data_IF_680925424649
#
_entry.id   IF_680925424649
#
_cell.length_a   1.000
_cell.length_b   1.000
_cell.length_c   1.000
_cell.angle_alpha   90.00
_cell.angle_beta   90.00
_cell.angle_gamma   90.00
#
_symmetry.space_group_name_H-M   'P 1'
#
loop_
_entity.id
_entity.type
_entity.pdbx_description
1 polymer ?
#
# COMPACT_ATOMS: atom_id res chain seq x y z
N UNK A 1 29.40 50.16 -8.86
CA UNK A 1 28.85 49.30 -9.54
C UNK A 1 28.81 47.93 -8.54
N UNK A 2 27.69 47.53 -8.40
CA UNK A 2 27.62 46.67 -7.05
C UNK A 2 26.84 45.43 -8.14
N UNK A 3 27.40 44.52 -8.92
CA UNK A 3 25.93 43.37 -9.36
C UNK A 3 25.78 42.30 -8.60
N UNK A 4 24.57 42.11 -8.08
CA UNK A 4 23.93 40.99 -6.94
C UNK A 4 23.50 40.12 -8.11
N UNK A 5 24.77 38.85 -8.00
CA UNK A 5 24.07 37.61 -8.53
C UNK A 5 23.32 36.95 -7.93
N UNK A 6 22.39 36.87 -7.97
CA UNK A 6 20.98 36.02 -7.81
C UNK A 6 21.21 34.79 -8.72
N UNK A 7 21.52 33.93 -7.49
CA UNK A 7 21.77 32.57 -7.86
C UNK A 7 20.13 32.45 -7.08
N UNK A 8 20.02 31.85 -8.82
CA UNK A 8 18.72 31.24 -9.01
C UNK A 8 18.50 29.30 -8.88
N UNK A 9 18.17 29.06 -7.53
CA UNK A 9 17.79 27.76 -7.41
C UNK A 9 16.92 27.65 -7.87
N UNK A 10 17.24 26.97 -9.27
CA UNK A 10 15.99 26.01 -9.85
C UNK A 10 15.67 25.00 -8.79
N UNK A 11 14.33 24.67 -8.24
CA UNK A 11 13.58 23.74 -7.54
C UNK A 11 13.75 22.47 -8.20
N UNK A 12 14.28 21.69 -8.24
CA UNK A 12 14.67 20.14 -9.06
C UNK A 12 13.17 19.31 -8.60
N UNK A 13 12.59 19.58 -9.83
CA UNK A 13 11.36 19.17 -9.44
C UNK A 13 10.85 17.80 -9.13
N UNK A 14 10.71 17.45 -7.71
CA UNK A 14 10.03 16.22 -7.29
C UNK A 14 8.64 16.47 -7.80
N UNK A 15 8.05 15.43 -8.46
CA UNK A 15 6.79 15.48 -8.75
C UNK A 15 6.09 14.42 -7.82
N UNK A 16 5.19 15.09 -7.29
CA UNK A 16 4.10 13.78 -6.33
C UNK A 16 3.44 13.25 -7.01
N UNK A 17 3.65 11.55 -7.28
CA UNK A 17 2.67 10.72 -8.12
C UNK A 17 1.82 9.71 -7.37
N UNK A 18 0.59 9.52 -8.03
CA UNK A 18 -0.09 8.63 -6.99
C UNK A 18 -0.27 7.34 -8.11
N UNK A 19 0.07 6.34 -7.19
CA UNK A 19 0.23 4.82 -7.60
C UNK A 19 -0.39 4.09 -7.22
N UNK A 20 -1.60 3.19 -8.11
CA UNK A 20 -2.38 2.41 -7.48
C UNK A 20 -2.30 0.84 -7.79
N UNK A 21 -2.00 -0.02 -6.72
CA UNK A 21 -1.68 -1.45 -6.82
C UNK A 21 -3.07 -1.93 -6.26
N UNK A 22 -3.70 -2.78 -7.13
CA UNK A 22 -4.24 -3.65 -6.54
C UNK A 22 -4.03 -5.55 -6.06
N UNK A 23 -4.71 -5.80 -4.56
CA UNK A 23 -4.52 -7.00 -4.65
C UNK A 23 -5.16 -7.08 -3.68
N UNK A 24 -5.19 -9.05 -3.76
CA UNK A 24 -6.40 -9.97 -2.87
C UNK A 24 -5.98 -10.37 -1.55
N UNK A 25 -6.85 -9.57 -1.02
CA UNK A 25 -6.45 -10.76 0.29
C UNK A 25 -7.32 -11.49 1.37
N UNK A 26 -6.48 -12.03 1.73
CA UNK A 26 -7.80 -13.71 1.85
C UNK A 26 -7.39 -14.03 3.74
N UNK A 27 -8.39 -13.88 4.21
CA UNK A 27 -8.39 -13.99 5.81
C UNK A 27 -9.14 -15.53 5.72
N UNK A 28 -8.29 -16.80 6.15
CA UNK A 28 -8.18 -17.72 6.25
C UNK A 28 -8.42 -19.03 6.95
N UNK A 29 -9.12 -19.20 8.03
CA UNK A 29 -9.63 -20.38 8.72
C UNK A 29 -9.06 -21.57 8.20
N UNK A 30 -9.39 -21.94 7.07
CA UNK A 30 -9.12 -23.47 7.02
C UNK A 30 -7.71 -23.87 6.74
N UNK A 31 -7.04 -23.05 6.17
CA UNK A 31 -5.12 -23.35 5.57
C UNK A 31 -5.59 -23.31 3.85
N UNK A 32 -6.41 -22.46 3.48
CA UNK A 32 -6.59 -22.54 1.63
C UNK A 32 -6.15 -21.04 1.39
N UNK A 33 -5.36 -20.81 -0.18
CA UNK A 33 -5.42 -19.62 -0.66
C UNK A 33 -4.09 -19.21 -1.71
N UNK A 34 -4.20 -18.93 -2.82
CA UNK A 34 -3.48 -18.50 -3.92
C UNK A 34 -1.80 -17.98 -3.63
N UNK A 35 -1.08 -18.06 -4.48
CA UNK A 35 0.28 -17.52 -4.18
C UNK A 35 0.29 -16.14 -4.28
N UNK A 36 -0.49 -15.34 -5.38
CA UNK A 36 -1.04 -14.01 -5.44
C UNK A 36 -1.71 -13.39 -4.15
N UNK A 37 -1.95 -14.06 -3.14
CA UNK A 37 -2.70 -13.71 -2.16
C UNK A 37 -1.80 -13.09 -1.16
N UNK A 38 -2.57 -12.13 -0.51
CA UNK A 38 -2.45 -11.92 1.35
C UNK A 38 -2.73 -12.94 2.29
N UNK A 39 -2.62 -14.02 2.61
CA UNK A 39 -2.88 -15.20 3.15
C UNK A 39 -3.31 -14.83 4.73
N UNK A 40 -4.04 -14.36 5.52
CA UNK A 40 -4.07 -13.63 7.01
C UNK A 40 -4.36 -14.62 7.40
N UNK A 41 -3.70 -15.53 8.67
CA UNK A 41 -4.59 -17.00 9.84
C UNK A 41 -4.87 -16.18 10.74
N UNK A 42 -5.54 -17.00 11.49
CA UNK A 42 -6.58 -16.81 13.10
C UNK A 42 -5.10 -16.11 13.88
N UNK A 43 -6.07 -14.86 14.28
CA UNK A 43 -5.28 -14.38 15.67
C UNK A 43 -3.89 -14.19 14.77
N UNK A 44 -3.71 -13.81 13.87
CA UNK A 44 -2.52 -13.99 13.47
C UNK A 44 -2.52 -12.38 12.25
N UNK A 45 -1.01 -11.33 12.66
CA UNK A 45 -1.38 -10.11 11.66
C UNK A 45 -0.46 -11.64 10.42
N UNK A 46 -0.33 -10.55 9.18
CA UNK A 46 -0.02 -10.78 7.73
C UNK A 46 0.59 -10.08 6.91
N UNK A 47 1.85 -9.24 6.47
CA UNK A 47 1.98 -8.67 6.27
C UNK A 47 2.76 -9.12 4.32
N UNK A 48 2.83 -7.61 3.64
CA UNK A 48 3.37 -8.06 2.10
C UNK A 48 3.47 -6.63 1.76
N UNK A 49 5.02 -6.31 1.03
CA UNK A 49 5.69 -5.84 0.91
C UNK A 49 5.20 -5.45 -0.80
N UNK A 50 4.56 -4.46 -1.40
CA UNK A 50 4.15 -3.82 -2.66
C UNK A 50 5.07 -2.77 -3.12
N UNK A 51 6.05 -2.36 -4.24
CA UNK A 51 6.88 -1.47 -4.83
C UNK A 51 6.15 -0.65 -5.33
N UNK A 52 6.25 0.40 -5.13
CA UNK A 52 5.63 1.80 -5.18
C UNK A 52 6.54 2.66 -6.36
N UNK A 53 7.78 2.62 -6.71
CA UNK A 53 8.41 2.69 -7.71
C UNK A 53 9.18 4.10 -7.65
N UNK A 54 8.88 5.00 -6.56
CA UNK A 54 9.32 6.30 -5.57
C UNK A 54 9.22 6.17 -4.19
N UNK A 55 9.84 6.89 -3.57
CA UNK A 55 9.82 6.97 -2.03
C UNK A 55 8.11 7.67 -1.35
N UNK A 56 7.64 6.28 -0.83
CA UNK A 56 6.18 6.53 -0.24
C UNK A 56 6.45 7.81 1.39
N UNK A 57 5.35 8.49 0.64
CA UNK A 57 5.40 9.95 1.45
C UNK A 57 4.14 8.88 2.24
N UNK A 58 3.19 8.82 1.90
CA UNK A 58 1.51 8.17 2.37
C UNK A 58 1.40 6.92 1.59
N UNK A 59 0.32 6.41 2.40
CA UNK A 59 -0.51 5.08 1.71
C UNK A 59 -1.70 5.37 2.24
N UNK A 60 -2.85 4.33 1.69
CA UNK A 60 -3.89 4.07 2.30
C UNK A 60 -4.76 3.00 1.07
N UNK A 61 -5.70 2.53 1.70
CA UNK A 61 -6.49 1.71 0.68
C UNK A 61 -7.90 1.68 0.79
N UNK A 62 -8.56 1.28 -0.09
CA UNK A 62 -9.93 1.11 -0.50
C UNK A 62 -9.98 -0.14 -0.94
N UNK A 63 -11.87 -0.37 -0.44
CA UNK A 63 -12.13 -1.88 -1.18
C UNK A 63 -12.51 -1.67 -2.56
N UNK A 64 -12.07 -2.89 -3.21
CA UNK A 64 -12.33 -2.62 -5.06
C UNK A 64 -13.37 -3.11 -5.44
N UNK A 65 -14.14 -3.90 -4.90
CA UNK A 65 -15.74 -4.33 -4.82
C UNK A 65 -16.59 -4.05 -3.55
N UNK A 66 -17.81 -4.57 -3.59
CA UNK A 66 -18.82 -4.09 -2.61
C UNK A 66 -18.84 -4.95 -1.71
N UNK A 67 -18.02 -5.71 -0.54
CA UNK A 67 -17.32 -6.61 0.07
C UNK A 67 -18.54 -6.80 1.25
N UNK A 68 -18.90 -7.61 1.38
CA UNK A 68 -19.92 -7.97 3.17
C UNK A 68 -19.06 -9.18 3.44
N UNK A 69 -17.00 -9.49 3.22
CA UNK A 69 -16.56 -10.42 4.09
C UNK A 69 -15.73 -9.62 4.40
N UNK A 70 -15.92 -8.44 4.86
CA UNK A 70 -14.35 -7.24 5.53
C UNK A 70 -15.38 -7.60 7.06
N UNK A 71 -16.17 -8.45 7.84
CA UNK A 71 -16.09 -8.70 9.06
C UNK A 71 -15.43 -10.01 9.69
N UNK A 72 -14.75 -10.34 8.51
CA UNK A 72 -14.27 -11.83 8.99
C UNK A 72 -12.33 -10.92 9.12
N UNK A 73 -12.28 -10.07 8.92
CA UNK A 73 -10.80 -9.25 8.61
C UNK A 73 -11.29 -7.80 9.70
N UNK A 74 -10.64 -7.64 10.69
CA UNK A 74 -10.81 -6.66 11.65
C UNK A 74 -10.21 -5.45 11.54
N UNK A 75 -8.69 -5.88 10.60
CA UNK A 75 -7.96 -4.39 10.59
C UNK A 75 -6.84 -4.82 9.02
N UNK A 76 -7.00 -3.78 8.49
CA UNK A 76 -6.37 -3.73 7.43
C UNK A 76 -5.41 -2.09 7.09
N UNK A 77 -3.86 -2.27 7.25
CA UNK A 77 -3.30 -1.36 7.59
C UNK A 77 -2.55 -1.05 6.36
N UNK A 78 -2.00 0.27 5.62
CA UNK A 78 -1.29 0.35 4.28
C UNK A 78 0.01 1.31 5.23
N UNK A 79 0.82 0.89 5.10
CA UNK A 79 2.21 1.81 6.40
C UNK A 79 3.60 1.96 5.00
N UNK A 80 3.88 2.98 4.82
CA UNK A 80 4.76 3.47 4.25
C UNK A 80 6.24 2.34 4.92
N UNK A 81 6.91 2.16 3.77
CA UNK A 81 8.13 1.61 3.92
C UNK A 81 8.96 1.72 2.63
N UNK A 82 9.79 2.82 3.10
CA UNK A 82 10.75 3.35 1.64
C UNK A 82 10.22 3.61 0.16
N UNK A 83 10.70 2.73 -0.40
CA UNK A 83 9.96 2.53 -1.98
C UNK A 83 8.91 1.41 -1.92
N UNK A 84 8.38 1.32 -0.93
CA UNK A 84 7.24 0.29 -1.06
C UNK A 84 6.60 0.68 0.01
N UNK A 85 5.22 -0.12 -0.18
CA UNK A 85 3.73 0.32 0.45
C UNK A 85 3.54 -0.99 1.40
N UNK A 86 4.03 -1.84 2.81
CA UNK A 86 3.59 -2.64 3.44
C UNK A 86 2.13 -2.81 4.01
N UNK A 87 1.70 -3.58 3.69
CA UNK A 87 0.10 -4.24 3.49
C UNK A 87 0.13 -4.88 5.04
N UNK A 88 -0.78 -4.24 5.91
CA UNK A 88 -0.45 -5.65 6.87
C UNK A 88 -2.25 -5.90 7.33
N UNK A 89 -2.36 -7.01 7.51
CA UNK A 89 -4.01 -7.51 8.00
C UNK A 89 -3.83 -8.76 8.96
N UNK A 90 -4.97 -8.31 9.61
CA UNK A 90 -5.29 -8.98 11.16
C UNK A 90 -6.37 -10.16 10.86
N UNK A 91 -6.39 -10.91 10.80
CA UNK A 91 -7.98 -11.90 10.95
C UNK A 91 -8.52 -11.88 12.26
N UNK A 92 -9.58 -11.26 12.20
CA UNK A 92 -10.95 -12.02 13.15
C UNK A 92 -10.98 -13.50 13.71
N UNK A 93 -10.62 -14.02 14.82
CA UNK A 93 -11.51 -15.18 15.76
C UNK A 93 -12.36 -15.45 15.06
N UNK A 94 -12.93 -16.84 14.90
CA UNK A 94 -14.00 -17.76 14.75
C UNK A 94 -15.09 -16.96 13.80
N UNK A 95 -14.62 -16.09 12.65
CA UNK A 95 -15.09 -15.84 11.73
C UNK A 95 -14.85 -17.00 10.47
N UNK A 96 -16.10 -17.44 9.42
CA UNK A 96 -15.89 -17.79 8.00
C UNK A 96 -14.47 -17.35 6.95
N UNK A 97 -14.06 -18.06 6.47
CA UNK A 97 -13.25 -17.73 5.47
C UNK A 97 -13.71 -16.54 4.49
N UNK A 98 -12.40 -15.51 4.42
CA UNK A 98 -13.10 -13.80 3.63
C UNK A 98 -12.13 -13.84 2.87
N UNK A 99 -12.82 -13.26 1.64
CA UNK A 99 -11.57 -12.65 0.74
C UNK A 99 -12.37 -11.39 -0.02
N UNK A 100 -10.98 -10.15 0.35
CA UNK A 100 -11.62 -9.29 0.24
C UNK A 100 -10.53 -8.50 -0.91
N UNK A 101 -11.07 -7.58 -1.79
CA UNK A 101 -10.18 -6.77 -2.91
C UNK A 101 -9.95 -5.92 -2.47
N UNK A 102 -8.71 -5.15 -2.60
CA UNK A 102 -8.27 -3.64 -2.16
C UNK A 102 -7.88 -3.02 -3.29
N UNK A 103 -7.79 -1.96 -3.37
CA UNK A 103 -6.73 -0.82 -4.07
C UNK A 103 -6.19 -0.33 -2.84
N UNK A 104 -4.78 -0.31 -2.97
CA UNK A 104 -3.83 0.56 -2.47
C UNK A 104 -3.73 1.65 -3.39
N UNK A 105 -3.35 2.66 -2.60
CA UNK A 105 -3.25 4.08 -3.01
C UNK A 105 -1.63 4.80 -2.43
N UNK A 106 -0.63 5.05 -3.42
CA UNK A 106 0.47 5.37 -2.18
C UNK A 106 0.50 6.52 -3.22
N UNK A 107 1.35 7.41 -1.69
CA UNK A 107 1.58 9.19 -2.54
C UNK A 107 3.08 9.02 -2.99
N UNK A 108 3.72 9.26 -3.93
CA UNK A 108 5.26 8.80 -4.21
C UNK A 108 5.91 10.47 -4.60
N UNK A 109 7.16 9.88 -3.94
CA UNK A 109 7.93 11.28 -4.96
C UNK A 109 8.54 10.76 -5.47
N UNK A 110 8.31 11.11 -6.62
CA UNK A 110 9.10 10.51 -8.25
C UNK A 110 10.24 10.85 -8.40
N UNK A 111 11.72 10.39 -8.24
CA UNK A 111 12.83 10.84 -8.59
C UNK A 111 13.11 10.54 -9.93
N UNK A 112 12.04 11.24 -10.42
CA UNK A 112 12.61 10.96 -11.96
C UNK A 112 13.94 11.54 -12.44
N UNK A 113 14.71 10.35 -12.54
CA UNK A 113 16.18 9.92 -12.59
C UNK A 113 15.84 9.50 -14.56
N UNK A 114 15.10 9.81 -15.36
CA UNK A 114 14.77 9.55 -16.45
C UNK A 114 15.23 10.73 -17.49
N UNK A 115 16.69 10.94 -17.52
CA UNK A 115 17.27 11.45 -18.62
C UNK A 115 17.69 10.63 -20.16
#
# INVERSE_FOLDING_TARGET
LFTVLVFLLAPSGSEAAIKVIATPVVYNNNAGGGADELQVPPYREASKLFHAGGHVLAAWWVPFDNIGDLPAIHRIQTVPAGTNVNLVVHGRSGQRNARVRIMIYADILDNDTRF
#
